data_IF_225761496370
#
_entry.id   IF_225761496370
#
_cell.length_a   1.000
_cell.length_b   1.000
_cell.length_c   1.000
_cell.angle_alpha   90.00
_cell.angle_beta   90.00
_cell.angle_gamma   90.00
#
_symmetry.space_group_name_H-M   'P 1'
#
loop_
_entity.id
_entity.type
_entity.pdbx_description
1 polymer ?
#
# COMPACT_ATOMS: atom_id res chain seq x y z
N UNK A 1 0.36 -7.66 10.34
CA UNK A 1 -0.50 -6.55 11.39
C UNK A 1 0.27 -6.35 12.84
N UNK A 2 0.30 -7.01 13.52
CA UNK A 2 0.97 -6.65 14.97
C UNK A 2 2.29 -6.23 15.05
N UNK A 3 2.97 -5.82 13.84
CA UNK A 3 4.55 -5.37 13.73
C UNK A 3 3.91 -4.08 13.93
N UNK A 4 3.38 -3.55 13.29
CA UNK A 4 3.09 -1.75 13.69
C UNK A 4 2.88 -0.85 14.89
N UNK A 5 1.56 -1.79 15.40
CA UNK A 5 1.53 -1.09 17.19
C UNK A 5 2.75 -1.40 17.58
N UNK A 6 3.84 -2.62 18.02
CA UNK A 6 4.50 -2.50 17.99
C UNK A 6 5.84 -1.98 18.14
N UNK A 7 5.83 -1.84 16.59
CA UNK A 7 6.94 -0.42 16.34
C UNK A 7 6.40 0.88 16.80
N UNK A 8 4.75 0.86 16.97
CA UNK A 8 4.69 2.14 17.74
C UNK A 8 5.01 2.82 19.11
N UNK A 9 5.01 1.05 19.74
CA UNK A 9 5.33 1.02 21.17
C UNK A 9 7.39 1.20 21.89
N UNK A 10 7.95 0.80 20.62
CA UNK A 10 9.14 0.73 20.32
C UNK A 10 10.22 2.17 20.21
N UNK A 11 9.66 2.51 18.62
CA UNK A 11 10.15 3.48 18.58
C UNK A 11 9.84 5.26 18.92
N UNK A 12 10.48 6.21 18.98
CA UNK A 12 10.30 7.45 19.07
C UNK A 12 9.73 8.11 18.18
N UNK A 13 8.08 8.95 18.67
CA UNK A 13 7.16 9.44 17.86
C UNK A 13 7.56 10.02 16.69
N UNK A 14 8.61 10.84 16.47
CA UNK A 14 9.85 11.55 15.25
C UNK A 14 10.28 10.65 14.49
N UNK A 15 10.37 9.60 14.91
CA UNK A 15 10.79 8.99 13.54
C UNK A 15 10.57 7.64 13.49
N UNK A 16 8.41 7.39 13.88
CA UNK A 16 7.99 6.21 13.78
C UNK A 16 7.96 6.15 12.26
N UNK A 17 7.28 7.04 11.34
CA UNK A 17 7.30 7.02 9.85
C UNK A 17 8.16 6.31 9.36
N UNK A 18 9.38 6.83 9.92
CA UNK A 18 11.18 6.13 8.97
C UNK A 18 10.50 4.24 8.81
N UNK A 19 10.38 4.24 10.44
CA UNK A 19 10.77 3.30 10.96
C UNK A 19 9.82 2.27 10.27
N UNK A 20 7.86 2.37 10.37
CA UNK A 20 7.16 1.99 9.33
C UNK A 20 7.79 1.91 8.06
N UNK A 21 8.06 3.15 7.27
CA UNK A 21 8.21 2.99 6.08
C UNK A 21 9.49 1.72 5.61
N UNK A 22 10.37 1.99 6.45
CA UNK A 22 11.20 0.62 6.32
C UNK A 22 10.46 -1.48 5.94
N UNK A 23 9.96 -1.11 7.30
CA UNK A 23 8.96 -2.18 6.94
C UNK A 23 8.12 -2.51 5.90
N UNK A 24 8.03 -1.78 5.25
CA UNK A 24 6.77 -1.41 4.04
C UNK A 24 7.98 -2.34 3.02
N UNK A 25 9.57 -2.36 3.48
CA UNK A 25 10.29 -3.10 2.06
C UNK A 25 10.15 -4.91 2.16
N UNK A 26 9.97 -4.98 3.16
CA UNK A 26 9.50 -6.76 3.21
C UNK A 26 7.84 -6.87 2.04
N UNK A 27 7.36 -6.23 2.36
CA UNK A 27 5.73 -5.69 1.45
C UNK A 27 6.12 -5.86 0.38
N UNK A 28 7.07 -4.78 -0.11
CA UNK A 28 7.03 -4.95 -1.69
C UNK A 28 8.05 -5.13 -2.53
N UNK A 29 9.11 -5.75 -1.49
CA UNK A 29 9.98 -6.83 -2.26
C UNK A 29 9.08 -8.42 -2.40
N UNK A 30 8.10 -9.18 -1.71
CA UNK A 30 7.19 -9.54 -1.97
C UNK A 30 6.37 -9.76 -2.74
N UNK A 31 5.24 -8.05 -2.98
CA UNK A 31 4.58 -8.02 -4.40
C UNK A 31 5.28 -7.98 -5.95
N UNK A 32 7.10 -7.63 -5.75
CA UNK A 32 8.16 -7.22 -6.59
C UNK A 32 8.21 -9.14 -7.32
N UNK A 33 8.55 -9.57 -6.11
CA UNK A 33 8.85 -11.47 -6.56
C UNK A 33 7.36 -11.77 -6.48
N UNK A 34 6.19 -11.64 -6.83
CA UNK A 34 5.17 -12.44 -6.90
C UNK A 34 4.91 -13.01 -8.53
N UNK A 35 5.38 -11.93 -9.43
CA UNK A 35 5.12 -11.69 -11.06
C UNK A 35 5.90 -12.94 -11.46
N UNK A 36 7.21 -12.96 -11.13
CA UNK A 36 8.25 -13.64 -12.03
C UNK A 36 8.73 -15.50 -10.80
N UNK A 37 7.91 -15.31 -9.56
CA UNK A 37 7.70 -16.80 -9.07
C UNK A 37 6.37 -17.06 -9.74
N UNK A 38 5.41 -16.43 -10.03
CA UNK A 38 4.36 -17.17 -10.52
C UNK A 38 4.18 -17.54 -12.03
N UNK A 39 5.50 -16.55 -12.58
CA UNK A 39 5.16 -17.13 -14.26
C UNK A 39 6.73 -17.77 -13.94
N UNK A 40 7.34 -18.37 -13.47
CA UNK A 40 8.61 -19.34 -13.29
C UNK A 40 7.92 -20.57 -12.52
N UNK A 41 7.14 -20.93 -11.71
CA UNK A 41 6.21 -21.59 -11.18
C UNK A 41 5.48 -22.36 -12.46
N UNK A 42 4.08 -21.69 -13.35
CA UNK A 42 3.57 -22.30 -14.30
C UNK A 42 4.16 -22.58 -15.43
N UNK A 43 5.73 -21.88 -16.06
CA UNK A 43 6.43 -22.26 -16.47
C UNK A 43 6.70 -23.47 -16.16
N UNK A 44 7.51 -23.89 -14.99
CA UNK A 44 7.79 -25.42 -14.62
C UNK A 44 6.99 -26.26 -14.97
N UNK A 45 5.78 -26.06 -14.11
CA UNK A 45 4.26 -27.14 -13.61
C UNK A 45 3.29 -26.60 -14.20
N UNK A 46 3.07 -26.23 -15.08
CA UNK A 46 2.19 -26.04 -15.76
C UNK A 46 0.58 -25.57 -15.20
N UNK A 47 0.78 -25.25 -13.90
CA UNK A 47 -0.50 -24.87 -13.08
C UNK A 47 0.60 -23.74 -11.93
N UNK A 48 -0.63 -22.36 -12.04
CA UNK A 48 -0.38 -21.37 -10.70
C UNK A 48 -0.65 -22.10 -9.33
N UNK A 49 -1.72 -23.27 -9.13
CA UNK A 49 -2.08 -23.48 -7.93
C UNK A 49 -1.61 -24.10 -6.47
N UNK A 50 0.14 -24.57 -7.53
CA UNK A 50 0.76 -24.77 -6.28
C UNK A 50 1.53 -23.63 -5.55
N UNK A 51 1.06 -22.13 -5.42
CA UNK A 51 1.27 -21.31 -5.17
C UNK A 51 0.46 -21.55 -3.49
N UNK A 52 -0.55 -22.05 -4.10
CA UNK A 52 -1.48 -22.43 -2.54
C UNK A 52 -0.62 -23.26 -0.99
N UNK A 53 -0.26 -24.74 -1.48
CA UNK A 53 0.81 -25.09 -0.56
C UNK A 53 2.18 -24.52 -0.47
N UNK A 54 2.54 -23.64 -1.33
CA UNK A 54 3.82 -22.96 -0.93
C UNK A 54 3.44 -21.73 0.02
N UNK A 55 2.57 -21.22 -0.01
CA UNK A 55 1.78 -19.98 0.67
C UNK A 55 1.73 -20.37 2.17
N UNK A 56 0.78 -21.66 2.16
CA UNK A 56 0.48 -22.81 3.17
C UNK A 56 1.86 -23.00 4.17
N UNK A 57 2.26 -23.83 3.61
CA UNK A 57 4.03 -24.08 4.70
C UNK A 57 4.44 -22.74 4.79
N UNK A 58 4.84 -21.75 3.95
CA UNK A 58 5.46 -21.01 4.90
C UNK A 58 4.27 -19.65 5.87
N UNK A 59 3.09 -19.88 5.51
CA UNK A 59 2.25 -19.30 6.63
C UNK A 59 2.67 -20.21 8.46
N UNK A 60 2.20 -21.69 8.50
CA UNK A 60 2.62 -22.46 9.05
C UNK A 60 4.40 -22.08 9.68
N UNK A 61 5.16 -21.77 9.00
CA UNK A 61 6.99 -21.85 9.30
C UNK A 61 6.85 -20.16 9.90
N UNK A 62 6.09 -19.29 9.62
CA UNK A 62 6.42 -17.85 9.73
C UNK A 62 5.45 -17.96 11.69
N UNK A 63 4.54 -18.70 11.67
CA UNK A 63 3.85 -18.82 13.13
C UNK A 63 4.46 -19.67 14.06
N UNK A 64 5.28 -20.78 13.35
CA UNK A 64 5.88 -21.11 14.69
C UNK A 64 7.13 -20.63 15.20
N UNK A 65 7.45 -19.36 14.14
CA UNK A 65 8.81 -18.90 13.91
C UNK A 65 8.48 -17.54 15.48
N UNK A 66 7.48 -17.65 15.10
CA UNK A 66 6.56 -16.54 16.06
C UNK A 66 5.91 -16.81 17.48
N UNK A 67 5.65 -18.18 17.59
CA UNK A 67 5.69 -18.75 19.06
C UNK A 67 7.14 -18.79 19.51
N UNK A 68 8.02 -19.15 18.54
CA UNK A 68 9.22 -19.70 19.47
C UNK A 68 10.29 -17.54 19.70
N UNK A 69 9.40 -17.23 19.42
CA UNK A 69 10.36 -15.73 19.17
C UNK A 69 9.65 -15.22 20.39
N UNK A 70 10.69 -15.39 21.93
CA UNK A 70 9.85 -14.25 22.81
C UNK A 70 9.26 -12.68 22.48
N UNK A 71 8.08 -11.99 22.78
CA UNK A 71 7.76 -10.83 22.01
C UNK A 71 7.30 -10.24 23.19
N UNK A 72 7.82 -9.05 24.19
CA UNK A 72 7.44 -8.31 25.10
C UNK A 72 6.34 -7.88 24.83
N UNK A 73 5.30 -8.73 25.86
CA UNK A 73 3.67 -7.98 25.36
C UNK A 73 3.11 -7.22 26.52
N UNK A 74 3.02 -6.19 25.77
CA UNK A 74 2.75 -4.81 26.86
C UNK A 74 1.47 -4.57 27.83
N UNK A 75 2.03 -4.56 29.21
CA UNK A 75 0.92 -4.93 30.41
C UNK A 75 -0.31 -4.94 29.51
N UNK A 76 -1.33 -5.61 30.19
CA UNK A 76 -2.57 -6.35 29.89
C UNK A 76 -3.24 -4.62 29.97
N UNK A 77 -3.82 -4.14 29.04
CA UNK A 77 -4.63 -3.21 29.57
C UNK A 77 -5.79 -4.25 30.13
N UNK A 78 -6.53 -3.44 30.80
CA UNK A 78 -7.01 -3.96 31.64
C UNK A 78 -9.20 -4.52 30.81
N UNK A 79 -8.91 -3.47 29.92
CA UNK A 79 -9.94 -3.76 28.89
C UNK A 79 -9.43 -3.75 27.72
N UNK A 80 -9.84 -5.08 26.62
CA UNK A 80 -9.82 -5.25 25.52
C UNK A 80 -10.69 -4.35 24.52
N UNK A 81 -10.12 -3.48 23.96
CA UNK A 81 -10.64 -2.67 23.10
C UNK A 81 -12.20 -3.42 22.25
N UNK A 82 -13.15 -3.20 22.41
CA UNK A 82 -14.54 -3.52 21.39
C UNK A 82 -14.41 -2.64 20.38
N UNK A 83 -14.92 -3.49 18.82
CA UNK A 83 -15.07 -2.65 17.54
C UNK A 83 -15.84 -1.52 17.89
N UNK A 84 -16.68 -1.35 18.73
CA UNK A 84 -17.29 0.26 19.08
C UNK A 84 -16.36 0.79 19.44
N UNK A 85 -14.86 0.81 20.51
CA UNK A 85 -14.12 1.43 20.61
C UNK A 85 -13.45 2.24 19.26
N UNK A 86 -13.08 1.14 18.45
CA UNK A 86 -12.26 1.72 17.46
C UNK A 86 -13.06 2.48 16.34
N UNK A 87 -14.56 2.55 16.04
CA UNK A 87 -15.41 3.31 15.27
C UNK A 87 -15.33 4.23 16.27
N UNK A 88 -15.53 4.75 17.61
CA UNK A 88 -15.53 5.84 18.33
C UNK A 88 -14.96 6.41 18.08
N UNK A 89 -13.26 6.41 17.45
CA UNK A 89 -11.39 7.05 17.25
C UNK A 89 -12.00 8.10 15.80
N UNK A 90 -13.09 7.11 14.86
CA UNK A 90 -13.36 7.83 13.52
C UNK A 90 -14.46 9.60 14.07
N UNK A 91 -14.42 9.97 15.14
CA UNK A 91 -15.09 10.76 15.36
C UNK A 91 -13.96 12.03 15.47
N UNK A 92 -12.57 11.85 15.58
CA UNK A 92 -11.66 12.70 15.50
C UNK A 92 -11.05 12.63 14.33
N UNK A 93 -11.20 13.82 13.81
CA UNK A 93 -10.86 14.51 11.98
C UNK A 93 -9.54 13.77 11.50
N UNK A 94 -8.56 13.81 12.33
CA UNK A 94 -7.02 13.38 11.97
C UNK A 94 -7.35 11.60 11.63
N UNK A 95 -7.33 10.86 12.60
CA UNK A 95 -7.91 9.70 12.45
C UNK A 95 -9.08 9.31 11.17
N UNK A 96 -10.35 9.92 11.26
CA UNK A 96 -11.26 9.66 10.10
C UNK A 96 -10.01 10.28 8.57
N UNK A 97 -9.93 10.86 8.64
CA UNK A 97 -9.13 11.75 7.31
C UNK A 97 -8.07 10.34 6.84
N UNK A 98 -7.14 10.30 7.88
CA UNK A 98 -6.26 9.39 7.55
C UNK A 98 -6.28 7.81 7.11
N UNK A 99 -7.70 7.29 7.68
CA UNK A 99 -8.39 6.29 7.70
C UNK A 99 -9.24 6.62 6.55
N UNK A 100 -9.52 7.26 5.83
CA UNK A 100 -10.03 7.23 4.81
C UNK A 100 -8.95 7.39 3.37
N UNK A 101 -8.17 8.29 3.83
CA UNK A 101 -6.71 8.12 3.13
C UNK A 101 -6.05 7.15 2.66
N UNK A 102 -6.00 5.94 3.67
CA UNK A 102 -5.16 4.82 3.66
C UNK A 102 -6.68 3.99 3.01
N UNK A 103 -7.63 3.71 3.12
CA UNK A 103 -8.69 3.22 2.00
C UNK A 103 -8.58 4.04 0.56
N UNK A 104 -7.98 5.18 0.31
CA UNK A 104 -8.14 5.51 -1.19
C UNK A 104 -6.70 5.05 -1.29
N UNK A 105 -5.58 5.06 -0.61
CA UNK A 105 -4.48 4.53 -1.16
C UNK A 105 -4.13 3.38 -1.64
N UNK A 106 -5.03 2.71 -0.79
CA UNK A 106 -5.07 1.08 -0.95
C UNK A 106 -5.75 0.83 -2.42
N UNK A 107 -6.90 1.63 -2.57
CA UNK A 107 -7.56 1.33 -3.79
C UNK A 107 -6.77 1.82 -5.23
N UNK A 108 -6.54 2.87 -4.84
CA UNK A 108 -5.53 3.35 -5.91
C UNK A 108 -4.49 2.19 -6.29
N UNK A 109 -3.69 1.87 -4.99
CA UNK A 109 -2.58 0.80 -5.14
C UNK A 109 -3.03 -0.32 -6.19
N UNK A 110 -3.96 -1.08 -5.81
CA UNK A 110 -5.04 -1.95 -6.44
C UNK A 110 -5.44 -1.88 -7.95
N UNK A 111 -5.95 -0.34 -8.19
CA UNK A 111 -6.33 0.30 -9.59
C UNK A 111 -5.67 0.47 -10.28
N UNK A 112 -4.05 0.53 -9.79
CA UNK A 112 -3.02 0.95 -10.86
C UNK A 112 -2.25 -0.89 -11.15
N UNK A 113 -2.40 -2.09 -10.06
CA UNK A 113 -1.95 -3.05 -10.52
C UNK A 113 -2.81 -3.36 -11.70
N UNK A 114 -4.10 -3.65 -11.17
CA UNK A 114 -5.19 -4.08 -12.45
C UNK A 114 -5.01 -3.02 -13.46
N UNK A 115 -4.69 -1.69 -13.64
CA UNK A 115 -4.68 -1.52 -15.02
C UNK A 115 -3.28 -1.07 -15.84
N UNK A 116 -1.90 -1.49 -14.79
CA UNK A 116 -0.85 -1.40 -15.46
C UNK A 116 -0.29 -2.55 -16.54
N UNK A 117 -0.65 -3.81 -16.59
CA UNK A 117 -1.32 -4.66 -17.30
C UNK A 117 -2.16 -4.24 -18.72
N UNK A 118 -3.20 -3.28 -18.53
CA UNK A 118 -3.74 -3.63 -19.74
C UNK A 118 -3.63 -1.94 -20.32
N UNK A 119 -3.03 -1.06 -19.75
CA UNK A 119 -2.38 0.16 -20.51
C UNK A 119 -1.57 -0.03 -21.61
N UNK A 120 -0.80 -1.51 -21.65
CA UNK A 120 0.10 -1.96 -22.48
C UNK A 120 -0.82 -3.03 -23.54
N UNK A 121 -1.16 -3.04 -24.56
CA UNK A 121 -1.63 -4.26 -25.56
C UNK A 121 0.28 -4.75 -26.10
N UNK A 122 0.24 -5.70 -24.91
CA UNK A 122 2.09 -6.44 -25.41
C UNK A 122 2.12 -7.55 -24.60
N UNK A 123 3.08 -8.92 -24.44
CA UNK A 123 3.03 -9.81 -23.41
C UNK A 123 4.12 -8.85 -22.46
N UNK A 124 4.89 -8.16 -22.55
CA UNK A 124 5.63 -6.92 -21.88
C UNK A 124 4.72 -6.82 -20.57
N UNK A 125 3.69 -6.40 -20.85
CA UNK A 125 3.10 -5.62 -20.22
C UNK A 125 3.29 -6.06 -18.30
N UNK A 126 3.67 -7.08 -18.67
CA UNK A 126 3.69 -7.71 -16.51
C UNK A 126 4.92 -6.88 -16.77
N UNK A 127 5.94 -6.36 -17.07
CA UNK A 127 6.86 -5.41 -16.32
C UNK A 127 6.71 -4.22 -15.72
N UNK A 128 5.18 -3.31 -16.53
CA UNK A 128 5.07 -2.20 -15.99
C UNK A 128 4.86 -2.33 -14.36
N UNK A 129 3.73 -4.12 -14.12
CA UNK A 129 3.93 -4.19 -12.43
C UNK A 129 4.97 -4.46 -11.67
N UNK A 130 6.16 -4.68 -12.28
CA UNK A 130 7.29 -5.02 -12.21
C UNK A 130 8.27 -3.89 -11.38
N UNK A 131 8.18 -2.89 -12.47
CA UNK A 131 8.85 -1.69 -12.67
C UNK A 131 8.25 -0.94 -11.54
N UNK A 132 6.73 -0.84 -11.27
CA UNK A 132 6.13 -0.20 -10.28
C UNK A 132 6.91 -0.41 -8.81
N UNK A 133 6.73 -2.06 -8.70
CA UNK A 133 7.06 -2.60 -6.91
C UNK A 133 8.73 -2.00 -6.69
N UNK A 134 9.32 -2.14 -7.87
CA UNK A 134 10.67 -1.81 -8.20
C UNK A 134 11.16 -0.50 -8.18
N UNK A 135 10.16 0.55 -8.93
CA UNK A 135 10.66 2.10 -8.49
C UNK A 135 10.25 2.59 -6.69
N UNK A 136 8.79 1.53 -6.56
CA UNK A 136 8.79 1.94 -5.00
C UNK A 136 9.60 1.23 -3.98
N UNK A 137 10.42 0.41 -4.35
CA UNK A 137 11.52 -0.33 -3.28
C UNK A 137 12.00 0.81 -3.13
N UNK A 138 12.78 1.70 -4.06
CA UNK A 138 13.95 2.72 -4.04
C UNK A 138 13.13 3.89 -3.43
N UNK A 139 11.91 4.20 -3.82
CA UNK A 139 11.29 5.08 -3.03
C UNK A 139 10.77 5.16 -1.54
N UNK A 140 10.78 3.59 -1.40
CA UNK A 140 10.69 3.57 -0.27
C UNK A 140 12.19 3.69 0.88
N UNK A 141 13.00 3.25 0.53
CA UNK A 141 14.41 3.66 0.92
C UNK A 141 14.55 5.52 0.77
N UNK A 142 14.39 5.97 -0.18
CA UNK A 142 15.17 7.30 -0.39
C UNK A 142 13.59 7.84 0.50
N UNK A 143 12.39 7.60 0.66
CA UNK A 143 11.58 8.25 1.73
C UNK A 143 11.35 8.37 3.03
N UNK A 144 11.95 7.09 3.29
CA UNK A 144 12.67 6.54 4.85
C UNK A 144 13.58 7.80 5.53
N UNK A 145 14.52 8.05 4.80
CA UNK A 145 16.14 8.99 4.98
C UNK A 145 14.77 10.25 4.82
N UNK A 146 14.21 10.63 3.96
CA UNK A 146 13.73 11.95 3.82
C UNK A 146 12.88 12.54 4.84
N UNK A 147 11.85 11.55 5.13
CA UNK A 147 11.17 11.77 6.30
C UNK A 147 11.83 11.91 7.60
N UNK A 148 12.76 11.82 8.22
CA UNK A 148 13.66 12.23 8.80
C UNK A 148 13.68 13.70 8.88
N UNK A 149 14.09 14.22 7.77
CA UNK A 149 14.14 16.03 7.77
C UNK A 149 13.00 16.60 6.81
N UNK A 150 11.80 16.01 6.75
CA UNK A 150 10.46 16.84 6.24
C UNK A 150 9.42 15.82 6.94
N UNK A 151 8.55 16.81 7.68
CA UNK A 151 7.20 16.74 7.74
C UNK A 151 6.38 15.79 7.15
N UNK A 152 5.49 15.01 7.32
CA UNK A 152 4.87 13.96 7.46
C UNK A 152 4.14 14.63 6.17
N UNK A 153 3.19 15.88 6.17
CA UNK A 153 2.59 16.73 5.29
C UNK A 153 2.90 16.77 4.12
N UNK A 154 4.16 17.66 4.22
CA UNK A 154 4.79 18.33 3.04
C UNK A 154 5.11 16.87 2.15
N UNK A 155 5.75 16.14 2.80
CA UNK A 155 6.65 15.10 1.60
C UNK A 155 4.93 14.25 1.43
N UNK A 156 4.00 13.90 1.58
CA UNK A 156 2.69 13.44 1.36
C UNK A 156 1.95 13.96 0.30
N UNK A 157 1.74 15.59 0.47
CA UNK A 157 1.40 16.94 -0.59
C UNK A 157 2.68 16.90 -2.10
N UNK A 158 3.72 16.62 -1.68
CA UNK A 158 4.54 16.50 -2.69
C UNK A 158 4.59 15.31 -3.75
N UNK A 159 4.97 14.31 -2.93
CA UNK A 159 4.23 12.86 -3.85
C UNK A 159 3.09 12.47 -4.18
N UNK A 160 1.72 13.23 -3.58
CA UNK A 160 0.60 13.10 -4.02
C UNK A 160 0.10 14.07 -5.22
N UNK A 161 0.57 15.29 -5.43
CA UNK A 161 0.94 16.29 -6.55
C UNK A 161 1.38 16.14 -7.64
N UNK A 162 2.05 15.12 -7.24
CA UNK A 162 3.35 14.18 -8.68
C UNK A 162 2.54 13.31 -9.31
N UNK A 163 2.06 12.32 -8.70
CA UNK A 163 1.25 11.29 -8.61
C UNK A 163 0.07 11.31 -9.27
N UNK A 164 -0.81 12.54 -8.62
CA UNK A 164 -2.20 13.01 -9.94
C UNK A 164 -1.47 13.47 -11.11
N UNK A 165 -0.67 14.61 -10.85
CA UNK A 165 -0.09 14.57 -12.58
C UNK A 165 0.41 13.58 -13.25
N UNK A 166 0.46 12.32 -12.74
CA UNK A 166 1.14 11.57 -13.88
C UNK A 166 0.04 10.41 -13.85
N UNK A 167 -1.41 10.59 -12.77
CA UNK A 167 -2.47 10.10 -13.05
C UNK A 167 -3.01 10.76 -14.31
N UNK A 168 -3.18 11.77 -14.71
CA UNK A 168 -4.11 12.43 -15.54
C UNK A 168 -2.75 12.42 -16.91
N UNK A 169 -2.01 12.44 -16.95
CA UNK A 169 -0.97 12.20 -18.22
C UNK A 169 -0.97 10.70 -18.71
N UNK A 170 -0.95 9.71 -17.95
CA UNK A 170 -1.49 8.41 -18.33
C UNK A 170 -3.07 8.32 -19.01
N UNK A 171 -3.78 9.12 -18.71
CA UNK A 171 -5.04 8.97 -19.47
C UNK A 171 -4.93 9.69 -21.23
N UNK A 172 -3.88 10.37 -21.40
CA UNK A 172 -3.69 10.74 -22.44
C UNK A 172 -2.38 10.30 -23.39
N UNK A 173 -1.47 9.45 -22.96
CA UNK A 173 -0.13 9.21 -22.84
C UNK A 173 0.02 7.85 -23.90
N UNK A 174 -0.01 7.33 -24.76
CA UNK A 174 0.31 5.83 -25.52
C UNK A 174 0.98 5.79 -25.99
N UNK A 175 2.38 6.16 -25.76
CA UNK A 175 3.91 5.49 -25.66
C UNK A 175 4.14 4.50 -24.74
N UNK A 176 4.49 3.09 -25.22
CA UNK A 176 4.60 2.05 -24.43
C UNK A 176 5.91 2.93 -23.40
N UNK A 177 6.78 3.03 -23.86
CA UNK A 177 8.44 3.79 -22.77
C UNK A 177 7.69 4.89 -22.27
N UNK A 178 6.68 5.41 -22.10
CA UNK A 178 6.52 6.96 -21.12
C UNK A 178 5.39 5.97 -20.67
N UNK A 179 4.72 5.16 -20.77
CA UNK A 179 4.02 4.43 -19.37
C UNK A 179 4.95 3.60 -18.65
N UNK A 180 5.73 2.68 -18.92
CA UNK A 180 6.55 2.10 -18.43
C UNK A 180 7.25 3.18 -17.43
N UNK A 181 7.58 4.40 -17.71
CA UNK A 181 8.29 5.87 -17.34
C UNK A 181 7.26 6.10 -15.94
N UNK A 182 5.91 6.26 -16.67
CA UNK A 182 4.91 6.97 -15.91
C UNK A 182 4.39 5.84 -15.01
N UNK A 183 4.26 5.08 -14.82
CA UNK A 183 3.96 4.12 -14.07
C UNK A 183 5.51 3.38 -12.64
N UNK A 184 6.39 3.69 -13.25
CA UNK A 184 7.39 3.31 -11.91
C UNK A 184 7.52 4.80 -11.59
N UNK A 185 7.80 5.69 -12.28
CA UNK A 185 7.41 7.04 -11.27
C UNK A 185 6.41 7.67 -10.18
N UNK A 186 5.29 6.57 -10.51
CA UNK A 186 3.88 6.58 -9.65
C UNK A 186 4.38 5.68 -8.97
N UNK A 187 4.92 4.50 -8.66
CA UNK A 187 5.41 4.13 -7.91
C UNK A 187 5.90 4.05 -7.02
N UNK A 188 7.24 5.03 -7.08
CA UNK A 188 8.01 6.05 -6.52
C UNK A 188 7.16 6.58 -5.59
N UNK A 189 6.27 7.62 -6.11
CA UNK A 189 5.73 8.51 -5.58
C UNK A 189 4.70 8.05 -4.39
N UNK A 190 4.23 6.43 -4.81
CA UNK A 190 2.96 5.83 -3.76
C UNK A 190 4.28 5.47 -2.54
N UNK A 191 5.44 5.23 -2.18
CA UNK A 191 5.86 4.29 -1.48
C UNK A 191 5.74 4.50 -0.02
N UNK A 192 5.82 5.62 0.44
CA UNK A 192 5.70 6.03 2.12
C UNK A 192 4.49 6.42 2.50
N UNK A 193 3.09 6.41 1.56
CA UNK A 193 1.60 6.85 1.92
C UNK A 193 1.08 6.22 3.06
N UNK A 194 0.70 5.04 3.11
CA UNK A 194 0.49 4.16 3.86
C UNK A 194 1.19 4.61 5.50
N UNK A 195 2.61 4.70 5.26
CA UNK A 195 3.00 4.74 6.89
C UNK A 195 2.72 6.30 7.53
N UNK A 196 3.02 6.86 6.01
CA UNK A 196 2.44 8.21 6.52
C UNK A 196 1.30 9.15 7.43
N UNK A 197 0.01 8.44 6.37
CA UNK A 197 -1.33 8.28 7.27
C UNK A 197 -1.50 7.12 8.73
N UNK A 198 -0.84 6.31 8.49
CA UNK A 198 -0.82 5.27 9.81
C UNK A 198 -0.01 6.77 10.78
N UNK A 199 1.21 7.16 10.82
CA UNK A 199 1.97 7.56 11.77
C UNK A 199 0.69 8.76 12.38
N UNK A 200 0.31 9.95 11.51
CA UNK A 200 -0.54 11.09 11.57
C UNK A 200 -1.72 10.14 12.12
N UNK A 201 -2.47 9.29 12.12
CA UNK A 201 -3.55 8.97 12.79
C UNK A 201 -2.86 8.38 14.46
N UNK A 202 -1.78 7.53 14.40
CA UNK A 202 -0.68 7.53 15.66
C UNK A 202 -1.06 8.67 16.28
N UNK A 203 -0.01 9.65 15.79
CA UNK A 203 0.03 10.84 16.26
C UNK A 203 -1.03 11.21 17.22
N UNK A 204 -2.12 11.61 16.63
CA UNK A 204 -3.41 12.25 17.10
C UNK A 204 -4.11 11.69 18.26
N UNK A 205 -3.69 9.83 18.36
CA UNK A 205 -4.65 9.36 19.79
C UNK A 205 -3.36 8.64 20.43
N UNK A 206 -2.30 8.74 20.50
CA UNK A 206 -1.33 8.11 21.01
C UNK A 206 -1.80 6.51 21.66
N UNK A 207 -2.85 6.90 22.93
CA UNK A 207 -2.86 6.15 23.98
C UNK A 207 -3.63 5.00 23.13
N UNK A 208 -4.40 5.53 21.79
CA UNK A 208 -5.39 4.24 20.79
C UNK A 208 -4.72 3.38 19.75
N UNK A 209 -3.16 3.85 19.80
CA UNK A 209 -2.18 3.04 18.87
C UNK A 209 -2.74 1.70 17.99
N UNK A 210 -3.37 0.86 19.19
CA UNK A 210 -3.78 -0.96 18.30
C UNK A 210 -5.15 -0.36 17.71
N UNK A 211 -6.50 0.51 18.45
CA UNK A 211 -7.53 0.53 17.77
C UNK A 211 -7.39 1.34 16.49
N UNK A 212 -6.70 2.43 16.68
CA UNK A 212 -5.96 3.05 14.96
C UNK A 212 -5.21 2.01 14.07
N UNK A 213 -4.37 1.13 14.60
CA UNK A 213 -4.23 -0.36 13.69
C UNK A 213 -5.20 -1.00 13.11
N UNK A 214 -6.21 -1.50 14.22
CA UNK A 214 -7.00 -2.11 13.44
C UNK A 214 -8.18 -0.84 12.27
N UNK A 215 -9.10 -0.43 12.64
CA UNK A 215 -9.46 1.45 11.60
C UNK A 215 -8.57 0.81 10.26
N UNK A 216 -7.25 1.27 10.61
CA UNK A 216 -6.47 0.95 9.34
C UNK A 216 -5.75 -0.52 8.35
N UNK A 217 -6.55 -1.56 8.85
CA UNK A 217 -6.28 -2.69 9.02
C UNK A 217 -7.69 -3.03 7.70
N UNK A 218 -9.19 -2.40 8.69
CA UNK A 218 -10.48 -2.72 8.25
C UNK A 218 -10.29 -1.58 6.70
N UNK A 219 -9.57 -0.56 6.47
CA UNK A 219 -9.37 0.18 5.65
C UNK A 219 -8.80 -0.26 4.54
N UNK A 220 -7.61 -1.25 4.61
CA UNK A 220 -7.35 -1.69 3.48
C UNK A 220 -8.07 -2.44 2.58
N UNK A 221 -8.73 -3.11 3.18
CA UNK A 221 -9.93 -3.78 2.25
C UNK A 221 -10.78 -3.09 1.41
N UNK A 222 -10.99 -1.90 1.32
CA UNK A 222 -11.31 -1.07 0.15
C UNK A 222 -10.46 -1.33 -0.77
N UNK A 223 -9.49 -1.57 -1.40
CA UNK A 223 -8.56 -2.26 -1.95
C UNK A 223 -9.59 -3.69 -3.21
N UNK A 224 -10.55 -3.95 -2.12
CA UNK A 224 -11.32 -5.04 -2.71
C UNK A 224 -12.12 -4.74 -3.72
N UNK A 225 -13.02 -3.33 -3.89
CA UNK A 225 -13.39 -2.62 -4.54
C UNK A 225 -12.89 -1.77 -5.87
N UNK A 226 -11.70 -1.75 -5.80
CA UNK A 226 -10.57 -1.53 -7.07
C UNK A 226 -10.90 -2.24 -7.93
N UNK A 227 -10.82 -3.52 -8.37
CA UNK A 227 -11.42 -4.16 -9.34
C UNK A 227 -12.11 -4.42 -10.05
N UNK A 228 -13.08 -4.20 -9.72
CA UNK A 228 -14.81 -4.46 -9.99
C UNK A 228 -14.72 -2.68 -10.79
N UNK A 229 -14.52 -1.74 -9.89
CA UNK A 229 -14.80 -0.62 -10.38
C UNK A 229 -14.05 -0.24 -11.75
N UNK A 230 -12.52 -0.21 -11.48
CA UNK A 230 -11.77 -0.13 -12.64
C UNK A 230 -12.55 -1.10 -13.86
N UNK A 231 -12.59 -2.36 -13.46
CA UNK A 231 -12.76 -3.00 -14.61
C UNK A 231 -14.36 -3.04 -15.33
N UNK A 232 -15.22 -2.38 -14.51
CA UNK A 232 -16.39 -1.36 -15.20
C UNK A 232 -16.65 -0.25 -15.74
N UNK A 233 -15.01 0.75 -15.43
CA UNK A 233 -14.99 1.61 -16.55
C UNK A 233 -14.25 0.98 -17.73
N UNK A 234 -13.77 0.39 -17.70
CA UNK A 234 -13.31 -0.37 -18.81
C UNK A 234 -13.78 -0.92 -19.58
N UNK A 235 -14.71 -1.75 -18.93
CA UNK A 235 -15.92 -2.32 -19.88
C UNK A 235 -17.31 -1.23 -20.53
N UNK A 236 -17.35 -0.03 -19.28
CA UNK A 236 -18.25 0.56 -20.16
C UNK A 236 -17.63 1.68 -21.26
N UNK A 237 -16.73 2.11 -21.12
CA UNK A 237 -15.95 3.13 -22.70
C UNK A 237 -14.90 2.01 -23.42
N UNK A 238 -14.40 0.85 -22.90
CA UNK A 238 -13.35 0.16 -24.09
C UNK A 238 -12.04 0.67 -23.80
N UNK A 239 -11.72 1.54 -23.12
CA UNK A 239 -10.48 2.23 -23.19
C UNK A 239 -9.58 2.17 -21.24
N UNK A 240 -8.52 1.59 -21.37
CA UNK A 240 -8.26 1.28 -20.24
C UNK A 240 -7.27 2.38 -19.61
N UNK A 241 -7.28 3.36 -20.40
CA UNK A 241 -6.93 4.48 -19.70
C UNK A 241 -7.64 5.37 -19.13
N UNK A 242 -9.15 5.28 -19.27
CA UNK A 242 -10.43 5.61 -18.38
C UNK A 242 -10.25 5.26 -17.31
N UNK A 243 -9.66 4.28 -16.48
CA UNK A 243 -9.59 3.58 -15.35
C UNK A 243 -8.69 4.17 -14.63
N UNK A 244 -7.94 5.26 -14.90
CA UNK A 244 -7.36 6.02 -14.46
C UNK A 244 -7.95 7.04 -13.57
N UNK A 245 -8.94 7.68 -14.29
CA UNK A 245 -9.68 8.56 -13.53
C UNK A 245 -10.16 8.26 -11.88
N UNK A 246 -10.67 6.64 -11.73
CA UNK A 246 -10.43 6.22 -10.74
C UNK A 246 -9.48 6.31 -9.67
N UNK A 247 -8.17 5.92 -10.17
CA UNK A 247 -7.01 6.13 -9.38
C UNK A 247 -6.95 7.60 -9.08
N UNK A 248 -6.90 8.42 -9.99
CA UNK A 248 -6.88 9.85 -9.64
C UNK A 248 -7.73 10.53 -9.06
N UNK A 249 -8.84 10.21 -8.70
CA UNK A 249 -9.84 10.70 -7.72
C UNK A 249 -9.38 9.98 -5.86
N UNK A 250 -8.74 9.08 -6.08
CA UNK A 250 -8.11 8.59 -4.43
C UNK A 250 -6.77 9.35 -4.73
N UNK A 251 -5.87 9.74 -5.80
CA UNK A 251 -4.78 10.33 -5.54
C UNK A 251 -5.69 11.85 -4.68
N UNK A 252 -6.36 12.38 -5.52
CA UNK A 252 -6.95 13.77 -5.29
C UNK A 252 -7.11 14.02 -3.67
N UNK A 253 -7.90 12.43 -3.16
CA UNK A 253 -8.43 12.49 -2.17
C UNK A 253 -7.36 12.57 -1.06
N UNK A 254 -6.26 12.56 -1.51
CA UNK A 254 -4.54 11.97 -0.62
C UNK A 254 -4.24 12.94 -0.33
N UNK A 255 -4.48 14.29 -1.40
CA UNK A 255 -3.73 15.66 -1.45
C UNK A 255 -4.36 16.29 -0.65
#
# INVERSE_FOLDING_TARGET
VAVNPLLATIVPGERMTSYLTVGQIFRNTSLLLLAPIVTGLVAATGSWRLLLPIYAGLTVVGGLWLQLTPVPEPAQRERSAGLADCFRLLKNRAVLLSTLGVACFIAADVGIGFLSVRLIDNPSSILTTTGFYACRIVGTLIGAWVLVKVSDVKYLTWNMTGALALCAALLFVRNEAAIYAAVGVLGFAMACVFATFYAVATKAVPENANEVAGLMIMAISAGAVSGPVCGAIVRAWGNPHLGMLFVAACVAYML
#
